data_IF_409710268466
#
_entry.id   IF_409710268466
#
_cell.length_a   1.000
_cell.length_b   1.000
_cell.length_c   1.000
_cell.angle_alpha   90.00
_cell.angle_beta   90.00
_cell.angle_gamma   90.00
#
_symmetry.space_group_name_H-M   'P 1'
#
loop_
_entity.id
_entity.type
_entity.pdbx_description
1 polymer ?
#
# COMPACT_ATOMS: atom_id res chain seq x y z
N UNK A 1 0.86 -8.09 -35.19
CA UNK A 1 0.90 -7.69 -33.95
C UNK A 1 0.17 -8.44 -33.04
N UNK A 2 1.11 -9.51 -32.77
CA UNK A 2 0.87 -10.48 -32.39
C UNK A 2 1.69 -11.46 -30.94
N UNK A 3 2.52 -10.07 -31.00
CA UNK A 3 3.38 -10.93 -30.49
C UNK A 3 4.00 -10.36 -29.06
N UNK A 4 3.20 -9.21 -28.58
CA UNK A 4 3.50 -8.26 -27.33
C UNK A 4 2.50 -9.26 -26.60
N UNK A 5 1.65 -10.12 -25.87
CA UNK A 5 1.20 -10.62 -24.74
C UNK A 5 1.52 -11.51 -24.26
N UNK A 6 3.37 -12.11 -24.37
CA UNK A 6 3.50 -13.19 -23.74
C UNK A 6 4.67 -13.15 -23.24
N UNK A 7 5.03 -11.57 -22.38
CA UNK A 7 5.11 -11.81 -20.89
C UNK A 7 4.30 -11.69 -19.69
N UNK A 8 4.50 -13.03 -19.86
CA UNK A 8 3.60 -13.95 -18.40
C UNK A 8 4.35 -13.91 -17.50
N UNK A 9 3.66 -13.02 -16.51
CA UNK A 9 3.99 -12.93 -15.02
C UNK A 9 5.43 -13.81 -14.50
N UNK A 10 6.55 -13.54 -14.13
CA UNK A 10 7.76 -14.10 -13.71
C UNK A 10 7.36 -15.03 -12.56
N UNK A 11 6.31 -14.97 -11.70
CA UNK A 11 6.10 -15.83 -10.25
C UNK A 11 5.30 -17.00 -10.87
N UNK A 12 4.91 -17.24 -11.40
CA UNK A 12 4.23 -18.10 -11.99
C UNK A 12 4.72 -19.45 -12.67
N UNK A 13 6.18 -19.40 -11.66
CA UNK A 13 6.98 -20.51 -11.86
C UNK A 13 5.52 -21.93 -11.73
N UNK A 14 5.54 -23.02 -12.19
CA UNK A 14 4.78 -24.01 -11.97
C UNK A 14 5.34 -25.10 -10.44
N UNK A 15 4.57 -23.99 -9.44
CA UNK A 15 4.92 -24.60 -7.96
C UNK A 15 3.25 -24.64 -7.45
N UNK A 16 3.16 -25.61 -6.95
CA UNK A 16 1.94 -25.91 -5.72
C UNK A 16 2.01 -24.62 -4.92
N UNK A 17 0.71 -23.76 -4.86
CA UNK A 17 0.10 -23.18 -3.82
C UNK A 17 0.45 -23.37 -2.84
N UNK A 18 1.43 -23.42 -2.18
CA UNK A 18 1.64 -23.40 -0.77
C UNK A 18 0.80 -22.74 0.33
N UNK A 19 0.38 -21.79 -0.08
CA UNK A 19 -0.34 -21.17 1.11
C UNK A 19 -2.02 -21.56 0.83
N UNK A 20 -2.39 -21.78 -0.14
CA UNK A 20 -3.77 -22.60 -0.60
C UNK A 20 -4.03 -24.36 0.56
N UNK A 21 -2.54 -25.04 0.53
CA UNK A 21 -2.44 -25.81 0.67
C UNK A 21 -2.26 -25.64 2.88
N UNK A 22 -1.59 -24.96 3.35
CA UNK A 22 -1.68 -24.34 4.66
C UNK A 22 -2.36 -23.70 5.25
N UNK A 23 -3.92 -23.30 4.18
CA UNK A 23 -4.98 -22.80 4.73
C UNK A 23 -5.58 -24.39 5.03
N UNK A 24 -5.47 -24.97 3.87
CA UNK A 24 -6.32 -26.64 4.29
C UNK A 24 -5.87 -26.86 5.15
N UNK A 25 -4.78 -27.54 5.41
CA UNK A 25 -4.15 -27.56 7.01
C UNK A 25 -4.95 -27.28 8.15
N UNK A 26 -4.80 -26.00 8.06
CA UNK A 26 -5.62 -25.38 9.01
C UNK A 26 -7.13 -25.16 8.92
N UNK A 27 -7.50 -25.70 7.94
CA UNK A 27 -9.17 -26.11 7.87
C UNK A 27 -9.61 -24.13 7.68
N UNK A 28 -9.18 -23.60 7.14
CA UNK A 28 -9.34 -22.20 6.91
C UNK A 28 -10.01 -22.06 5.54
N UNK A 29 -10.86 -21.31 5.82
CA UNK A 29 -11.28 -20.86 4.74
C UNK A 29 -11.38 -19.35 4.55
N UNK A 30 -10.54 -19.02 3.86
CA UNK A 30 -9.91 -16.86 3.42
C UNK A 30 -11.30 -16.58 2.65
N UNK A 31 -11.86 -16.29 3.19
CA UNK A 31 -13.08 -15.31 2.14
C UNK A 31 -13.36 -13.37 2.60
N UNK A 32 -13.72 -13.09 2.07
CA UNK A 32 -13.92 -11.31 2.36
C UNK A 32 -14.61 -11.40 3.29
N UNK A 33 -14.87 -10.77 4.25
CA UNK A 33 -16.09 -9.68 4.89
C UNK A 33 -16.74 -8.73 4.02
N UNK A 34 -17.46 -7.66 4.90
CA UNK A 34 -17.72 -6.43 4.47
C UNK A 34 -16.86 -5.37 3.83
N UNK A 35 -16.74 -4.88 2.44
CA UNK A 35 -15.73 -3.99 2.47
C UNK A 35 -15.90 -2.42 2.89
N UNK A 36 -14.90 -2.33 3.63
CA UNK A 36 -14.37 -0.58 4.64
C UNK A 36 -13.78 -0.10 3.96
N UNK A 37 -12.64 -0.40 3.09
CA UNK A 37 -11.65 0.13 2.37
C UNK A 37 -11.76 0.09 0.80
N UNK A 38 -11.91 1.13 -0.22
CA UNK A 38 -11.54 0.92 -1.77
C UNK A 38 -10.40 1.58 -1.89
N UNK A 39 -9.31 0.71 -1.75
CA UNK A 39 -7.70 0.83 -2.49
C UNK A 39 -8.03 1.20 -3.69
N UNK A 40 -7.37 2.75 -4.18
CA UNK A 40 -6.69 3.11 -5.57
C UNK A 40 -5.51 3.42 -6.04
N UNK A 41 -5.29 2.13 -6.55
CA UNK A 41 -3.56 1.82 -7.08
C UNK A 41 -3.87 3.04 -8.46
N UNK A 42 -3.55 4.38 -8.56
CA UNK A 42 -3.63 5.56 -8.94
C UNK A 42 -2.43 5.49 -10.55
N UNK A 43 -1.57 4.28 -10.55
CA UNK A 43 -0.46 4.36 -11.22
C UNK A 43 0.56 4.13 -10.77
N UNK A 44 1.80 4.22 -11.28
CA UNK A 44 2.73 3.56 -11.25
C UNK A 44 4.27 5.05 -11.12
N UNK A 45 3.92 6.47 -11.92
CA UNK A 45 4.73 7.19 -11.55
C UNK A 45 4.91 7.96 -10.35
N UNK A 46 6.25 7.85 -9.85
CA UNK A 46 6.84 8.29 -8.75
C UNK A 46 8.33 8.46 -8.90
N UNK A 47 8.41 10.21 -8.28
CA UNK A 47 9.75 10.68 -8.08
C UNK A 47 10.33 9.94 -7.94
N UNK A 48 10.32 8.49 -6.75
CA UNK A 48 11.55 7.88 -6.01
C UNK A 48 11.47 6.59 -7.33
N UNK A 49 12.78 5.61 -6.77
CA UNK A 49 12.32 4.24 -7.27
C UNK A 49 13.46 3.55 -6.37
N UNK A 50 12.62 3.48 -5.09
CA UNK A 50 13.06 2.53 -3.91
C UNK A 50 13.18 0.95 -4.20
N UNK A 51 14.12 0.33 -3.42
CA UNK A 51 14.47 -0.96 -3.60
C UNK A 51 13.65 -1.75 -3.38
N UNK A 52 12.70 -1.34 -2.30
CA UNK A 52 11.90 -2.53 -1.84
C UNK A 52 10.42 -1.96 -2.46
N UNK A 53 10.28 -1.25 -3.65
CA UNK A 53 8.80 -1.22 -4.31
C UNK A 53 8.31 -2.38 -4.70
N UNK A 54 6.63 -2.71 -3.92
CA UNK A 54 6.58 -3.94 -5.00
C UNK A 54 5.84 -3.55 -6.13
N UNK A 55 5.21 -2.11 -6.21
CA UNK A 55 4.65 -1.27 -7.51
C UNK A 55 5.68 -1.25 -8.17
N UNK A 56 6.70 -1.52 -8.24
CA UNK A 56 7.88 -1.64 -9.32
C UNK A 56 7.01 0.48 -10.20
N UNK A 57 7.35 1.08 -9.10
CA UNK A 57 6.64 2.73 -9.63
C UNK A 57 8.01 3.45 -9.91
N UNK A 58 8.50 4.93 -10.56
CA UNK A 58 9.57 5.94 -11.00
C UNK A 58 8.99 6.50 -11.54
N UNK A 59 10.29 7.44 -11.88
CA UNK A 59 10.04 8.61 -12.51
C UNK A 59 10.13 8.59 -14.09
N UNK A 60 10.05 7.05 -14.58
CA UNK A 60 10.39 7.08 -15.97
C UNK A 60 9.09 6.03 -16.59
N UNK A 61 7.86 5.98 -15.48
CA UNK A 61 6.44 5.13 -15.58
C UNK A 61 5.86 6.11 -16.01
N UNK A 62 4.74 5.81 -16.98
CA UNK A 62 3.55 6.49 -17.52
C UNK A 62 2.21 5.80 -17.29
N UNK A 63 2.08 4.41 -16.45
CA UNK A 63 0.93 4.43 -16.15
C UNK A 63 0.13 5.27 -14.96
N UNK A 64 -0.75 5.50 -15.46
CA UNK A 64 -1.45 6.65 -14.29
C UNK A 64 -2.71 6.43 -14.95
N UNK A 65 -3.87 7.04 -13.71
CA UNK A 65 -5.39 6.69 -13.71
C UNK A 65 -5.70 8.22 -14.41
N UNK A 66 -6.87 7.59 -15.26
CA UNK A 66 -7.54 8.91 -16.01
C UNK A 66 -8.52 9.83 -15.46
N UNK A 67 -8.97 10.83 -15.43
CA UNK A 67 -10.18 11.40 -15.16
C UNK A 67 -11.47 10.33 -15.87
N UNK A 68 -11.75 9.74 -17.06
CA UNK A 68 -12.83 8.84 -16.88
C UNK A 68 -12.85 7.75 -15.82
N UNK A 69 -11.45 7.09 -15.90
CA UNK A 69 -11.38 6.33 -14.80
C UNK A 69 -11.84 6.94 -13.37
N UNK A 70 -11.62 8.01 -12.92
CA UNK A 70 -11.68 8.36 -11.31
C UNK A 70 -13.58 8.51 -11.37
N UNK A 71 -14.12 9.46 -12.48
CA UNK A 71 -15.16 9.58 -12.65
C UNK A 71 -16.18 8.25 -12.51
N UNK A 72 -15.97 7.58 -13.31
CA UNK A 72 -16.50 6.10 -12.84
C UNK A 72 -16.36 5.48 -11.49
N UNK A 73 -15.06 5.35 -10.83
CA UNK A 73 -15.03 4.93 -9.78
C UNK A 73 -15.80 5.88 -8.92
N UNK A 74 -15.75 7.17 -8.56
CA UNK A 74 -16.93 8.40 -7.84
C UNK A 74 -18.08 8.15 -7.87
N UNK A 75 -18.86 7.56 -9.32
CA UNK A 75 -20.18 7.02 -9.59
C UNK A 75 -20.23 5.74 -8.82
N UNK A 76 -19.40 4.72 -8.79
CA UNK A 76 -20.05 3.92 -8.53
C UNK A 76 -19.60 3.75 -6.69
N UNK A 77 -18.66 4.77 -5.61
CA UNK A 77 -18.80 5.23 -4.67
C UNK A 77 -20.32 5.70 -4.00
N UNK A 78 -21.16 6.20 -5.13
CA UNK A 78 -22.68 7.25 -4.78
C UNK A 78 -22.91 5.82 -4.63
N UNK A 79 -23.05 4.32 -4.71
CA UNK A 79 -23.70 3.23 -4.84
C UNK A 79 -23.18 2.08 -3.40
N UNK A 80 -22.07 2.20 -3.48
CA UNK A 80 -21.44 1.45 -2.40
C UNK A 80 -21.32 2.30 -0.68
N UNK A 81 -21.32 1.69 -0.03
CA UNK A 81 -21.67 1.78 1.26
C UNK A 81 -19.85 1.82 1.89
N UNK A 82 -18.78 2.11 1.11
CA UNK A 82 -17.57 1.86 1.30
C UNK A 82 -16.90 3.57 2.26
N UNK A 83 -16.66 3.42 3.29
CA UNK A 83 -16.84 4.59 4.40
C UNK A 83 -15.08 5.26 4.49
N UNK A 84 -14.08 4.54 3.28
CA UNK A 84 -12.70 4.87 3.51
C UNK A 84 -11.99 4.76 1.71
N UNK A 85 -11.63 5.86 0.97
CA UNK A 85 -10.90 5.66 0.15
C UNK A 85 -8.93 5.91 0.25
N UNK A 86 -8.61 4.92 0.09
CA UNK A 86 -7.53 4.88 0.27
C UNK A 86 -6.36 4.78 -1.22
N UNK A 87 -5.57 6.03 -1.35
CA UNK A 87 -5.29 6.21 -2.41
C UNK A 87 -3.26 5.69 -2.38
N UNK A 88 -3.10 5.01 -3.18
CA UNK A 88 -1.82 4.78 -3.37
C UNK A 88 -1.51 4.28 -4.88
N UNK A 89 -0.18 3.64 -4.68
CA UNK A 89 0.53 3.37 -6.02
C UNK A 89 1.79 3.43 -6.10
N UNK A 90 2.78 4.80 -7.36
CA UNK A 90 3.67 5.60 -7.15
C UNK A 90 3.47 6.68 -5.61
N UNK A 91 3.44 7.67 -6.63
CA UNK A 91 3.21 8.81 -5.90
C UNK A 91 2.16 9.47 -6.60
N UNK A 92 0.42 9.04 -5.48
CA UNK A 92 -0.46 9.53 -5.89
C UNK A 92 -0.66 10.97 -6.30
N UNK A 93 -0.19 11.52 -5.33
CA UNK A 93 -0.02 13.63 -5.84
C UNK A 93 0.51 13.87 -7.27
N UNK A 94 1.15 12.94 -8.02
CA UNK A 94 1.58 12.84 -9.12
C UNK A 94 0.55 13.35 -10.27
N UNK A 95 -0.36 12.41 -10.23
CA UNK A 95 -1.32 12.11 -10.73
C UNK A 95 -1.95 13.63 -11.28
N UNK A 96 -1.92 13.93 -12.82
CA UNK A 96 -2.87 15.33 -13.01
C UNK A 96 -3.86 15.79 -12.14
N UNK A 97 -5.10 14.67 -11.95
CA UNK A 97 -6.32 15.00 -11.31
C UNK A 97 -6.34 14.94 -9.49
N UNK A 98 -5.15 14.72 -9.18
CA UNK A 98 -4.96 14.03 -7.87
C UNK A 98 -5.84 15.56 -6.63
N UNK A 99 -5.86 15.93 -7.14
CA UNK A 99 -6.90 17.65 -6.06
C UNK A 99 -8.03 17.38 -6.67
N UNK A 100 -8.70 17.03 -7.56
CA UNK A 100 -10.21 17.19 -8.47
C UNK A 100 -10.87 15.34 -7.56
N UNK A 101 -10.05 14.46 -7.66
CA UNK A 101 -10.47 13.17 -7.12
C UNK A 101 -10.65 13.29 -5.81
N UNK A 102 -9.79 13.98 -4.92
CA UNK A 102 -9.57 13.90 -3.16
C UNK A 102 -10.96 15.00 -3.29
N UNK A 103 -11.36 15.94 -3.77
CA UNK A 103 -12.28 16.99 -3.63
C UNK A 103 -13.88 16.60 -4.32
N UNK A 104 -14.03 15.39 -5.56
CA UNK A 104 -15.07 14.90 -5.26
C UNK A 104 -15.52 13.82 -4.53
N UNK A 105 -14.40 12.93 -4.09
CA UNK A 105 -14.79 11.97 -3.00
C UNK A 105 -15.28 12.59 -1.70
N UNK A 106 -14.93 13.90 -1.37
CA UNK A 106 -15.45 14.79 0.01
C UNK A 106 -16.22 15.49 0.04
N UNK A 107 -17.11 15.40 -1.27
CA UNK A 107 -18.36 15.48 -1.47
C UNK A 107 -19.50 14.76 -1.99
N UNK A 108 -19.43 13.28 -2.02
CA UNK A 108 -20.10 12.50 -1.89
C UNK A 108 -20.55 12.66 -0.35
N UNK A 109 -22.05 12.07 -0.16
CA UNK A 109 -22.75 11.84 0.84
C UNK A 109 -23.27 10.28 1.07
N UNK A 110 -22.83 10.09 2.20
CA UNK A 110 -21.60 10.58 3.49
C UNK A 110 -20.90 10.64 3.16
N UNK A 111 -19.51 11.80 3.59
CA UNK A 111 -18.72 11.80 2.75
C UNK A 111 -17.78 10.97 3.63
N UNK A 112 -16.53 10.69 2.81
CA UNK A 112 -15.36 9.65 2.99
C UNK A 112 -14.86 10.06 3.77
N UNK A 113 -13.68 9.34 4.45
CA UNK A 113 -12.16 9.04 4.64
C UNK A 113 -11.46 9.02 3.88
N UNK A 114 -10.41 9.88 3.80
CA UNK A 114 -9.58 9.83 2.42
C UNK A 114 -8.03 9.38 3.33
N UNK A 115 -7.65 8.06 3.02
CA UNK A 115 -5.95 8.53 3.10
C UNK A 115 -5.21 8.70 1.58
N UNK A 116 -4.06 9.27 2.07
CA UNK A 116 -3.33 9.69 1.04
C UNK A 116 -1.73 8.76 1.64
N UNK A 117 -0.85 7.83 0.70
CA UNK A 117 -0.31 6.64 0.77
C UNK A 117 1.29 7.79 0.25
N UNK A 118 1.66 8.80 1.38
CA UNK A 118 2.55 9.61 0.33
C UNK A 118 3.89 9.10 0.68
N UNK A 119 4.89 9.39 -0.08
CA UNK A 119 6.36 9.13 -0.08
C UNK A 119 7.22 10.57 0.47
N UNK A 120 6.47 11.41 1.32
CA UNK A 120 6.89 12.41 1.94
C UNK A 120 7.59 13.37 1.13
N UNK A 121 8.57 12.73 0.15
CA UNK A 121 9.57 13.71 -0.49
C UNK A 121 8.72 15.07 -1.44
N UNK A 122 7.48 14.11 -1.75
CA UNK A 122 7.09 14.83 -3.61
C UNK A 122 6.25 15.81 -2.48
N UNK A 123 6.11 16.51 -1.85
CA UNK A 123 5.44 17.41 -1.34
C UNK A 123 6.42 18.72 -1.10
N UNK A 124 7.75 18.68 -0.99
CA UNK A 124 9.28 19.94 -1.62
C UNK A 124 9.36 19.63 -3.06
N UNK A 125 8.86 18.83 -3.74
CA UNK A 125 9.45 19.12 -5.27
C UNK A 125 8.59 20.04 -5.84
N UNK A 126 9.43 20.92 -6.65
CA UNK A 126 9.07 22.11 -7.29
C UNK A 126 7.65 21.74 -8.18
N UNK A 127 6.30 21.92 -7.87
CA UNK A 127 5.37 22.45 -9.12
C UNK A 127 4.67 21.18 -7.91
N UNK A 128 4.63 21.33 -6.68
CA UNK A 128 3.78 20.77 -5.64
C UNK A 128 3.48 21.72 -4.53
N UNK A 129 4.21 23.00 -4.57
CA UNK A 129 4.00 23.94 -3.02
C UNK A 129 2.52 24.12 -3.15
N UNK A 130 2.32 23.78 -1.55
CA UNK A 130 0.81 23.68 -1.14
C UNK A 130 0.29 22.91 -1.35
N UNK A 131 0.39 21.12 -2.08
CA UNK A 131 -0.32 20.15 -1.80
C UNK A 131 -0.39 20.17 0.06
N UNK A 132 0.79 19.51 0.58
CA UNK A 132 0.27 20.13 2.43
C UNK A 132 -0.87 20.26 3.02
N UNK A 133 -1.21 21.60 2.83
CA UNK A 133 -1.62 22.74 2.70
C UNK A 133 -2.72 22.33 2.37
N UNK A 134 -3.05 21.66 0.81
CA UNK A 134 -4.42 21.25 0.64
C UNK A 134 -4.88 20.13 1.13
N UNK A 135 -4.05 19.03 1.55
CA UNK A 135 -4.11 18.21 2.10
C UNK A 135 -5.23 18.30 3.19
N UNK A 136 -4.03 18.97 4.38
CA UNK A 136 -4.71 19.51 5.80
C UNK A 136 -6.92 20.31 5.48
N UNK A 137 -6.52 21.09 5.25
CA UNK A 137 -7.96 21.84 4.70
C UNK A 137 -8.67 20.38 4.06
N UNK A 138 -8.61 19.52 3.40
CA UNK A 138 -9.40 18.52 2.90
C UNK A 138 -9.43 17.39 4.35
N UNK A 139 -9.06 17.62 5.15
CA UNK A 139 -8.89 16.41 6.27
C UNK A 139 -8.31 14.79 5.91
N UNK A 140 -7.13 15.14 5.03
CA UNK A 140 -6.49 13.99 4.30
C UNK A 140 -5.76 13.13 5.45
N UNK A 141 -6.13 11.67 5.84
CA UNK A 141 -5.24 11.08 6.49
C UNK A 141 -3.85 11.12 5.93
N UNK A 142 -2.76 11.11 6.36
CA UNK A 142 -1.45 10.77 5.60
C UNK A 142 -0.68 9.45 6.25
N UNK A 143 -0.90 8.22 5.46
CA UNK A 143 0.28 7.20 6.05
C UNK A 143 1.63 7.35 5.22
N UNK A 144 2.47 7.82 5.66
CA UNK A 144 3.78 8.30 5.19
C UNK A 144 4.79 7.16 5.07
N UNK A 145 5.46 6.95 4.09
CA UNK A 145 6.70 6.27 3.77
C UNK A 145 8.09 6.51 4.73
N UNK A 146 8.52 6.21 5.87
CA UNK A 146 9.73 6.40 6.36
C UNK A 146 10.36 4.90 7.30
N UNK A 147 11.08 4.31 6.40
CA UNK A 147 11.47 3.24 7.17
C UNK A 147 12.46 3.01 7.60
N UNK A 148 13.15 4.30 8.29
CA UNK A 148 13.70 4.02 9.58
C UNK A 148 14.05 5.58 9.95
N UNK A 149 14.47 5.69 11.37
CA UNK A 149 14.80 7.10 12.09
C UNK A 149 16.01 7.50 11.58
N UNK A 150 17.03 7.17 11.10
CA UNK A 150 18.19 7.20 10.49
C UNK A 150 18.86 7.01 9.22
N UNK A 151 19.25 7.81 8.82
CA UNK A 151 19.62 8.39 7.20
C UNK A 151 20.12 7.48 6.42
N UNK A 152 21.43 6.77 7.08
CA UNK A 152 22.04 5.32 6.47
C UNK A 152 20.70 4.65 5.65
N UNK A 153 20.42 4.53 6.73
CA UNK A 153 18.86 3.29 6.32
C UNK A 153 17.93 3.16 5.04
N UNK A 154 17.49 5.07 5.50
CA UNK A 154 16.26 5.37 4.60
C UNK A 154 16.72 5.75 3.31
N UNK A 155 18.43 6.28 2.92
CA UNK A 155 19.01 6.84 1.89
C UNK A 155 19.48 5.18 1.02
N UNK A 156 19.86 3.84 1.77
CA UNK A 156 19.69 2.57 1.13
C UNK A 156 18.84 2.12 0.58
N UNK A 157 17.25 2.54 1.09
CA UNK A 157 16.21 2.16 0.87
C UNK A 157 15.47 2.76 -0.47
N UNK A 158 15.84 4.15 -0.51
CA UNK A 158 14.95 4.99 -0.81
C UNK A 158 15.58 6.15 -1.72
N UNK A 159 16.65 6.03 -1.64
CA UNK A 159 17.73 6.75 -2.53
C UNK A 159 18.58 8.11 -1.86
N UNK A 160 19.71 8.76 -2.38
CA UNK A 160 20.07 9.61 -1.35
C UNK A 160 19.43 10.95 -1.25
N UNK A 161 19.43 11.53 -0.01
CA UNK A 161 18.88 12.60 -0.47
C UNK A 161 17.25 12.54 0.70
N UNK A 162 17.04 11.36 0.21
CA UNK A 162 14.96 10.89 0.84
C UNK A 162 15.24 11.53 2.38
N UNK A 163 15.95 10.88 3.42
CA UNK A 163 16.31 11.45 4.69
C UNK A 163 16.09 12.32 4.99
N UNK A 164 16.85 13.67 4.59
CA UNK A 164 16.55 15.30 4.85
C UNK A 164 15.37 15.52 4.20
N UNK A 165 15.15 15.20 2.67
CA UNK A 165 13.39 15.30 2.23
C UNK A 165 12.59 14.90 3.01
N UNK A 166 12.38 13.61 3.53
CA UNK A 166 11.35 13.20 4.33
C UNK A 166 11.01 13.79 5.92
N UNK A 167 12.47 14.81 6.09
CA UNK A 167 12.70 15.23 7.89
C UNK A 167 11.70 16.28 7.79
N UNK A 168 12.21 17.17 6.38
CA UNK A 168 11.77 18.47 6.09
C UNK A 168 9.86 18.17 5.79
N UNK A 169 9.78 17.37 5.43
CA UNK A 169 8.23 17.27 4.71
C UNK A 169 7.33 17.02 5.71
N UNK A 170 7.89 16.10 7.23
CA UNK A 170 7.32 15.66 8.16
C UNK A 170 6.97 17.03 9.16
N UNK A 171 8.32 18.22 9.37
CA UNK A 171 8.18 19.53 9.27
C UNK A 171 6.67 20.45 9.36
N UNK A 172 7.07 20.07 7.31
CA UNK A 172 6.03 20.80 7.07
C UNK A 172 4.70 20.35 7.73
N UNK A 173 4.47 18.98 7.28
CA UNK A 173 3.10 18.75 8.01
C UNK A 173 2.60 18.97 9.23
N UNK A 174 3.46 18.78 10.63
CA UNK A 174 3.44 19.02 11.68
C UNK A 174 3.20 20.79 12.12
N UNK A 175 3.71 21.34 11.03
CA UNK A 175 3.29 22.90 11.09
C UNK A 175 2.27 23.40 10.91
N UNK A 176 1.20 22.28 9.85
CA UNK A 176 -0.15 22.27 9.44
C UNK A 176 -0.89 21.86 10.58
N UNK A 177 -0.45 21.21 11.30
CA UNK A 177 -1.28 20.22 12.47
C UNK A 177 -1.30 18.66 12.48
N UNK A 178 -0.64 18.56 11.09
CA UNK A 178 -0.68 17.05 11.09
C UNK A 178 -0.04 16.11 12.19
N UNK A 179 0.03 15.16 13.12
CA UNK A 179 0.10 14.14 13.74
C UNK A 179 -0.12 14.77 15.23
N UNK A 180 -0.69 16.11 15.39
CA UNK A 180 -1.21 16.95 16.88
C UNK A 180 -2.37 16.97 16.56
N UNK A 181 -3.35 17.31 15.82
CA UNK A 181 -4.56 17.83 15.58
C UNK A 181 -5.37 16.33 15.46
N UNK A 182 -6.39 15.89 16.36
CA UNK A 182 -7.11 14.63 15.79
C UNK A 182 -7.67 14.75 14.15
N UNK A 183 -7.94 15.70 13.89
CA UNK A 183 -8.53 15.47 12.13
C UNK A 183 -7.33 15.59 11.29
N UNK A 184 -6.17 15.86 12.07
CA UNK A 184 -5.20 15.68 11.00
C UNK A 184 -4.34 14.36 11.57
N UNK A 185 -4.14 12.69 10.68
CA UNK A 185 -3.46 11.92 11.23
C UNK A 185 -2.38 11.97 10.43
N UNK A 186 -1.38 11.56 10.86
CA UNK A 186 -0.12 11.00 10.52
C UNK A 186 0.46 9.64 10.50
N UNK A 187 0.56 8.84 10.04
CA UNK A 187 1.05 7.55 10.05
C UNK A 187 2.36 7.53 9.68
N UNK A 188 3.58 6.53 9.91
CA UNK A 188 4.20 6.38 9.57
C UNK A 188 4.80 4.60 9.08
N UNK A 189 4.91 4.39 8.22
CA UNK A 189 5.36 3.33 7.71
C UNK A 189 6.91 2.88 7.56
N UNK A 190 7.06 1.79 8.35
CA UNK A 190 8.59 0.84 8.27
C UNK A 190 7.91 -0.39 7.56
N UNK A 191 9.74 -0.47 6.54
CA UNK A 191 9.85 -1.51 6.19
C UNK A 191 11.12 -2.48 6.18
N UNK A 192 11.57 -3.14 6.47
CA UNK A 192 12.78 -3.78 7.08
C UNK A 192 14.05 -3.64 6.04
N UNK A 193 15.02 -3.16 6.19
CA UNK A 193 15.72 -2.78 4.50
C UNK A 193 16.54 -4.11 4.05
N UNK A 194 16.02 -5.46 4.71
CA UNK A 194 16.30 -6.70 3.90
C UNK A 194 15.61 -7.85 4.13
N UNK A 195 15.83 -8.72 3.75
CA UNK A 195 14.87 -9.92 3.96
C UNK A 195 14.79 -10.57 5.52
N UNK A 196 14.19 -9.74 6.38
CA UNK A 196 14.39 -10.40 7.50
C UNK A 196 12.40 -9.87 7.82
N UNK A 197 11.64 -9.86 8.95
CA UNK A 197 10.99 -10.01 9.61
C UNK A 197 10.75 -8.63 10.66
N UNK A 198 9.82 -8.07 10.21
CA UNK A 198 9.90 -6.65 11.18
C UNK A 198 9.70 -7.11 12.51
N UNK A 199 10.70 -6.41 13.64
CA UNK A 199 10.55 -6.34 14.97
C UNK A 199 9.08 -5.97 15.79
N UNK A 200 9.16 -6.21 16.77
CA UNK A 200 7.84 -5.25 17.28
C UNK A 200 7.53 -3.90 17.02
N UNK A 201 6.25 -3.99 17.00
CA UNK A 201 5.60 -2.65 16.35
C UNK A 201 5.51 -1.72 17.39
N UNK A 202 4.86 -2.27 18.29
CA UNK A 202 5.14 -1.31 19.69
C UNK A 202 6.18 -0.96 19.69
N UNK A 203 7.32 -1.27 20.14
CA UNK A 203 8.77 -0.93 20.42
C UNK A 203 9.34 -0.14 19.62
N UNK A 204 9.45 -0.64 18.23
CA UNK A 204 9.78 0.25 17.62
C UNK A 204 8.81 1.62 17.14
N UNK A 205 8.03 1.50 17.28
CA UNK A 205 6.90 2.75 17.30
C UNK A 205 7.21 3.91 18.61
N UNK A 206 7.98 3.07 19.95
CA UNK A 206 8.26 3.77 21.25
C UNK A 206 9.69 4.51 20.61
N UNK A 207 10.46 3.77 20.15
CA UNK A 207 11.73 4.44 19.35
C UNK A 207 11.45 5.51 18.46
N UNK A 208 10.89 5.22 16.78
CA UNK A 208 10.49 6.48 16.36
C UNK A 208 10.13 7.46 17.04
N UNK A 209 9.17 7.48 18.23
CA UNK A 209 8.53 8.44 18.43
C UNK A 209 10.08 9.25 19.76
N UNK A 210 10.77 8.39 20.22
CA UNK A 210 11.71 9.28 20.76
C UNK A 210 12.54 10.08 19.82
N UNK A 211 13.09 9.08 19.12
CA UNK A 211 13.96 9.38 18.38
C UNK A 211 13.31 10.98 17.55
N UNK A 212 12.58 10.57 16.61
CA UNK A 212 11.77 11.92 15.94
C UNK A 212 11.78 13.13 16.47
N UNK A 213 11.21 12.80 18.23
CA UNK A 213 11.15 13.99 18.52
C UNK A 213 12.55 14.81 18.73
N UNK A 214 12.83 13.80 19.60
CA UNK A 214 14.40 14.40 20.23
C UNK A 214 14.99 14.92 19.12
N UNK A 215 15.52 14.69 17.87
CA UNK A 215 16.03 15.30 16.90
C UNK A 215 15.45 16.01 15.90
N UNK A 216 14.70 16.37 16.02
CA UNK A 216 14.10 16.82 14.03
C UNK A 216 12.52 17.87 15.21
N UNK A 217 12.06 17.30 16.34
CA UNK A 217 10.75 18.07 16.69
C UNK A 217 9.57 17.25 16.39
N UNK A 218 9.38 16.26 15.77
CA UNK A 218 8.71 15.41 15.00
C UNK A 218 8.19 15.14 15.78
N UNK A 219 6.26 15.07 15.58
CA UNK A 219 5.18 14.37 16.13
C UNK A 219 4.28 13.56 14.84
N UNK A 220 3.99 11.91 14.99
CA UNK A 220 3.01 11.69 14.45
C UNK A 220 2.45 10.67 15.23
N UNK A 221 1.42 9.49 14.71
CA UNK A 221 0.14 9.66 15.72
C UNK A 221 0.33 7.98 15.98
N UNK A 222 1.04 7.05 14.41
CA UNK A 222 1.34 5.71 15.10
C UNK A 222 2.41 5.45 13.87
N UNK A 223 3.11 4.49 14.03
CA UNK A 223 4.05 3.25 13.28
C UNK A 223 3.37 2.35 12.69
N UNK A 224 3.32 1.97 11.53
CA UNK A 224 2.51 0.87 11.20
C UNK A 224 4.36 -0.20 10.39
N UNK A 225 4.47 -1.70 10.97
CA UNK A 225 4.98 -2.45 10.38
C UNK A 225 4.68 -3.12 9.10
N UNK A 226 5.16 -3.02 8.24
CA UNK A 226 5.07 -4.10 6.97
C UNK A 226 6.56 -4.66 6.39
N UNK A 227 5.85 -6.23 6.50
CA UNK A 227 6.52 -7.43 5.80
C UNK A 227 6.80 -7.02 4.37
N UNK A 228 8.45 -6.79 3.99
CA UNK A 228 8.40 -6.59 2.53
C UNK A 228 8.05 -7.82 1.66
N UNK A 229 6.80 -7.51 0.97
CA UNK A 229 6.60 -8.76 -0.10
C UNK A 229 7.45 -9.35 -1.19
N UNK A 230 7.94 -10.24 -1.17
CA UNK A 230 8.76 -10.92 -2.42
C UNK A 230 8.26 -10.56 -3.82
N UNK A 231 7.54 -9.33 -3.94
CA UNK A 231 7.19 -9.50 -5.03
C UNK A 231 7.98 -7.85 -6.28
N UNK A 232 7.59 -7.77 -7.49
CA UNK A 232 8.43 -6.44 -7.65
C UNK A 232 9.48 -6.14 -7.87
N UNK A 233 10.31 -4.91 -7.71
CA UNK A 233 11.49 -4.79 -7.36
C UNK A 233 12.26 -5.40 -6.27
N UNK A 234 11.44 -5.48 -4.95
CA UNK A 234 12.29 -6.34 -4.26
C UNK A 234 12.41 -7.79 -4.16
N UNK A 235 11.45 -8.54 -4.72
CA UNK A 235 12.27 -10.17 -5.64
C UNK A 235 12.93 -9.62 -6.61
N UNK A 236 13.30 -8.67 -7.01
CA UNK A 236 14.76 -8.69 -8.23
C UNK A 236 15.59 -8.35 -7.29
N UNK A 237 15.38 -7.96 -6.49
CA UNK A 237 17.00 -7.90 -4.89
C UNK A 237 17.36 -9.24 -4.79
N UNK A 238 16.09 -9.63 -4.43
CA UNK A 238 16.42 -10.68 -3.42
C UNK A 238 16.89 -12.12 -4.36
N UNK A 239 16.86 -12.05 -5.80
CA UNK A 239 17.23 -12.86 -6.85
C UNK A 239 18.57 -12.78 -7.51
N UNK A 240 19.04 -11.80 -7.42
CA UNK A 240 20.35 -10.85 -7.49
C UNK A 240 21.42 -11.20 -6.59
N UNK A 241 20.92 -11.24 -5.44
CA UNK A 241 21.37 -11.56 -3.89
C UNK A 241 21.24 -13.28 -3.71
N UNK A 242 20.61 -14.34 -4.39
CA UNK A 242 20.39 -15.18 -4.10
C UNK A 242 19.74 -15.83 -2.68
N UNK A 243 19.12 -14.42 -2.63
CA UNK A 243 18.19 -14.76 -1.25
C UNK A 243 16.51 -15.11 -1.24
N UNK A 244 16.06 -14.97 -2.45
CA UNK A 244 14.44 -15.34 -2.44
C UNK A 244 14.14 -17.02 -1.97
N UNK A 245 15.04 -17.79 -2.18
CA UNK A 245 14.01 -18.79 -1.32
C UNK A 245 14.00 -18.54 0.19
N UNK A 246 15.66 -18.99 0.64
CA UNK A 246 15.87 -18.78 1.89
C UNK A 246 14.57 -17.54 2.51
N UNK A 247 14.68 -16.58 1.80
CA UNK A 247 12.96 -15.57 2.49
C UNK A 247 12.31 -16.07 2.43
N UNK A 248 11.96 -16.62 1.38
CA UNK A 248 10.31 -17.56 1.00
C UNK A 248 10.57 -18.52 2.75
N UNK A 249 11.07 -19.11 2.70
CA UNK A 249 11.01 -20.49 3.52
C UNK A 249 10.96 -19.73 5.21
N UNK A 250 11.52 -18.82 5.47
CA UNK A 250 11.42 -17.65 6.71
C UNK A 250 9.71 -17.48 6.58
N UNK A 251 9.47 -16.72 5.29
CA UNK A 251 7.55 -16.51 5.15
C UNK A 251 6.96 -17.62 5.65
N UNK A 252 7.48 -18.58 5.10
CA UNK A 252 6.51 -20.33 5.01
C UNK A 252 6.42 -20.62 6.70
N UNK A 253 7.81 -20.50 6.98
CA UNK A 253 8.15 -21.15 8.73
C UNK A 253 7.07 -20.15 9.85
N UNK A 254 7.36 -18.87 9.72
CA UNK A 254 6.98 -18.03 10.57
C UNK A 254 5.55 -17.90 10.33
N UNK A 255 4.64 -18.33 9.70
CA UNK A 255 2.61 -18.33 9.28
C UNK A 255 2.73 -18.39 11.02
N UNK A 256 1.24 -17.40 10.52
CA UNK A 256 0.56 -17.16 12.31
C UNK A 256 -0.46 -17.42 11.95
N UNK A 257 -1.78 -18.51 12.01
CA UNK A 257 -3.10 -18.32 12.18
C UNK A 257 -3.57 -17.55 12.49
N UNK A 258 -3.49 -16.56 13.27
CA UNK A 258 -3.81 -15.93 14.05
C UNK A 258 -4.10 -14.77 13.60
N UNK A 259 -3.42 -14.13 12.50
CA UNK A 259 -3.26 -12.77 11.67
C UNK A 259 -4.49 -13.11 10.61
N UNK A 260 -5.15 -14.33 10.16
CA UNK A 260 -5.96 -14.41 9.10
C UNK A 260 -7.30 -13.22 9.38
N UNK A 261 -8.13 -13.32 10.09
CA UNK A 261 -8.84 -12.18 10.71
C UNK A 261 -8.57 -10.50 10.42
N UNK A 262 -7.53 -10.48 10.50
CA UNK A 262 -7.02 -9.11 10.55
C UNK A 262 -6.50 -8.80 9.23
N UNK A 263 -6.65 -9.64 8.10
CA UNK A 263 -5.81 -10.16 6.61
C UNK A 263 -6.68 -8.37 5.59
N UNK A 264 -5.98 -7.77 4.94
CA UNK A 264 -6.42 -6.34 4.52
C UNK A 264 -7.62 -7.01 3.78
N UNK A 265 -7.27 -7.96 2.53
CA UNK A 265 -7.80 -8.60 1.50
C UNK A 265 -9.26 -9.03 1.79
N UNK A 266 -9.80 -8.99 3.28
CA UNK A 266 -10.81 -9.29 3.60
C UNK A 266 -11.78 -8.21 3.54
N UNK A 267 -11.23 -6.87 4.01
CA UNK A 267 -12.39 -6.01 3.85
C UNK A 267 -11.89 -4.77 3.20
N UNK A 268 -10.30 -4.70 2.21
CA UNK A 268 -10.16 -3.87 1.66
C UNK A 268 -10.71 -4.51 -0.13
N UNK A 269 -10.93 -3.65 -1.16
CA UNK A 269 -11.32 -3.81 -2.37
C UNK A 269 -9.63 -2.89 -3.11
N UNK A 270 -9.14 -3.45 -3.82
CA UNK A 270 -8.13 -3.00 -4.69
C UNK A 270 -8.27 -2.60 -6.14
N UNK A 271 -8.26 -1.27 -6.42
CA UNK A 271 -8.46 -1.17 -7.70
C UNK A 271 -7.46 -0.47 -8.66
N UNK A 272 -7.17 -1.02 -10.03
CA UNK A 272 -5.69 -0.35 -10.45
C UNK A 272 -6.25 0.48 -11.25
N UNK A 273 -5.42 1.39 -11.82
CA UNK A 273 -5.46 2.20 -12.79
C UNK A 273 -6.08 2.27 -13.82
N UNK A 274 -6.84 1.03 -14.32
CA UNK A 274 -7.68 1.50 -15.35
C UNK A 274 -8.86 0.89 -14.83
N UNK A 275 -9.19 0.40 -13.29
CA UNK A 275 -10.49 0.28 -12.97
C UNK A 275 -10.80 -1.27 -12.88
N UNK A 276 -9.33 -2.25 -12.74
CA UNK A 276 -9.52 -3.44 -12.55
C UNK A 276 -10.02 -3.83 -11.26
N UNK A 277 -10.66 -5.12 -11.35
CA UNK A 277 -10.45 -5.00 -9.36
C UNK A 277 -9.82 -6.36 -8.77
N UNK A 278 -9.06 -6.15 -7.69
CA UNK A 278 -8.28 -7.21 -7.34
C UNK A 278 -8.42 -7.17 -5.94
N UNK A 279 -7.87 -8.93 -5.13
CA UNK A 279 -8.31 -8.54 -3.66
C UNK A 279 -7.37 -7.68 -2.93
N UNK A 280 -6.35 -7.64 -3.17
CA UNK A 280 -5.33 -6.71 -2.42
C UNK A 280 -4.55 -6.09 -3.82
N UNK A 281 -3.76 -4.64 -3.44
CA UNK A 281 -2.74 -4.36 -4.38
C UNK A 281 -1.63 -5.34 -4.67
N UNK A 282 -0.87 -6.38 -3.90
CA UNK A 282 -0.29 -6.89 -4.65
C UNK A 282 -0.49 -8.34 -5.19
N UNK A 283 -1.96 -8.58 -5.50
CA UNK A 283 -2.47 -9.46 -6.42
C UNK A 283 -2.54 -8.25 -7.17
N UNK A 284 -2.95 -7.28 -7.38
CA UNK A 284 -3.31 -6.68 -8.77
C UNK A 284 -1.07 -6.28 -9.48
N UNK A 285 -0.42 -6.47 -8.73
CA UNK A 285 0.91 -5.81 -8.81
C UNK A 285 1.54 -7.46 -9.85
N UNK A 286 0.50 -8.61 -9.45
CA UNK A 286 0.75 -10.11 -9.55
C UNK A 286 0.01 -10.59 -10.85
N UNK A 287 -1.09 -9.82 -11.43
CA UNK A 287 -2.08 -9.83 -12.60
C UNK A 287 -3.08 -10.85 -12.04
N UNK A 288 -3.25 -11.62 -10.50
CA UNK A 288 -4.13 -12.13 -10.22
C UNK A 288 -5.59 -11.35 -10.08
N UNK A 289 -6.76 -11.45 -10.61
CA UNK A 289 -8.09 -11.07 -11.00
C UNK A 289 -8.96 -11.63 -10.57
N UNK A 290 -10.06 -11.18 -9.96
CA UNK A 290 -10.95 -11.75 -9.15
C UNK A 290 -11.79 -12.94 -10.07
N UNK A 291 -11.65 -13.16 -11.47
CA UNK A 291 -12.57 -13.85 -12.04
C UNK A 291 -11.22 -14.94 -13.04
N UNK A 292 -10.70 -15.75 -12.28
CA UNK A 292 -9.67 -16.99 -12.73
C UNK A 292 -8.57 -16.36 -14.15
N UNK A 293 -8.58 -14.60 -14.03
CA UNK A 293 -7.71 -14.20 -15.28
C UNK A 293 -8.52 -13.43 -16.17
N UNK A 294 -9.81 -13.46 -16.14
CA UNK A 294 -10.69 -12.34 -16.85
C UNK A 294 -9.94 -11.03 -16.22
N UNK A 295 -10.83 -9.90 -16.86
CA UNK A 295 -11.17 -8.31 -16.05
C UNK A 295 -12.50 -8.11 -16.06
N UNK A 296 -12.59 -7.89 -14.03
CA UNK A 296 -13.15 -7.34 -13.92
C UNK A 296 -13.35 -5.45 -13.61
N UNK A 297 -13.87 -4.92 -13.93
CA UNK A 297 -14.37 -3.55 -13.63
C UNK A 297 -15.13 -2.99 -12.33
N UNK A 298 -14.24 -2.35 -11.90
CA UNK A 298 -14.94 -1.94 -10.57
C UNK A 298 -17.03 -1.24 -10.74
N UNK A 299 -17.06 -1.19 -12.07
CA UNK A 299 -18.43 -0.47 -12.10
C UNK A 299 -18.85 -1.59 -13.35
N UNK A 300 -18.85 -2.92 -13.39
CA UNK A 300 -19.49 -4.05 -13.47
C UNK A 300 -19.56 -4.90 -12.30
N UNK A 301 -19.22 -4.55 -11.33
CA UNK A 301 -19.47 -5.19 -10.04
C UNK A 301 -20.40 -4.65 -8.67
N UNK A 302 -21.73 -5.29 -8.46
CA UNK A 302 -22.12 -4.97 -7.99
C UNK A 302 -22.24 -4.89 -6.43
N UNK A 303 -22.06 -3.49 -5.56
CA UNK A 303 -21.41 -3.69 -4.26
C UNK A 303 -21.81 -4.87 -2.93
N UNK A 304 -23.06 -4.97 -3.47
CA UNK A 304 -23.91 -6.17 -2.44
C UNK A 304 -23.31 -7.62 -3.09
N UNK A 305 -22.60 -7.73 -3.97
CA UNK A 305 -22.51 -9.22 -3.78
C UNK A 305 -20.67 -9.35 -3.87
N UNK A 306 -20.08 -8.53 -2.98
CA UNK A 306 -18.69 -8.42 -2.88
C UNK A 306 -18.27 -9.44 -1.48
N UNK A 307 -19.55 -9.50 -0.41
CA UNK A 307 -19.20 -10.13 1.10
C UNK A 307 -18.76 -11.53 0.23
N UNK A 308 -18.12 -12.58 1.53
CA UNK A 308 -18.37 -13.92 1.32
C UNK A 308 -17.36 -14.23 0.23
N UNK A 309 -17.08 -13.15 -0.66
CA UNK A 309 -16.28 -14.26 -1.93
C UNK A 309 -15.29 -14.65 -1.51
N UNK A 310 -14.44 -15.74 -1.59
CA UNK A 310 -13.19 -16.31 -1.91
C UNK A 310 -12.10 -15.56 -2.24
N UNK A 311 -11.28 -15.44 -1.44
CA UNK A 311 -10.25 -14.03 -2.00
C UNK A 311 -9.09 -15.62 -2.53
N UNK A 312 -8.34 -14.71 -3.67
CA UNK A 312 -7.38 -15.35 -4.65
C UNK A 312 -6.16 -15.30 -3.76
N UNK A 313 -5.73 -16.27 -3.77
CA UNK A 313 -4.27 -16.31 -2.91
C UNK A 313 -2.87 -17.27 -4.13
N UNK A 314 -1.87 -16.95 -3.30
CA UNK A 314 -0.73 -17.69 -3.81
C UNK A 314 0.52 -17.19 -2.81
N UNK A 315 1.54 -17.75 -2.81
CA UNK A 315 2.74 -18.10 -2.07
C UNK A 315 3.06 -16.63 -1.41
N UNK A 316 3.11 -15.60 -2.46
CA UNK A 316 3.05 -14.11 -1.75
C UNK A 316 2.50 -13.47 -0.48
N UNK A 317 0.94 -14.66 -0.25
CA UNK A 317 0.09 -14.40 1.03
C UNK A 317 0.72 -14.77 2.49
N UNK A 318 2.38 -15.31 2.02
CA UNK A 318 2.74 -15.74 3.63
C UNK A 318 3.41 -14.19 4.14
N UNK A 319 3.79 -13.04 2.83
CA UNK A 319 4.23 -12.15 3.41
C UNK A 319 3.39 -11.04 4.59
N UNK A 320 1.58 -11.71 4.42
CA UNK A 320 0.91 -10.81 5.05
C UNK A 320 0.63 -11.57 5.98
N UNK A 321 0.93 -13.37 6.67
CA UNK A 321 0.95 -14.07 7.66
C UNK A 321 2.00 -14.39 8.14
N UNK A 322 2.82 -13.76 8.03
CA UNK A 322 4.41 -14.25 9.10
C UNK A 322 4.73 -13.18 9.86
N UNK A 323 4.92 -14.14 11.21
CA UNK A 323 4.78 -13.56 12.43
C UNK A 323 3.86 -12.70 13.65
N UNK A 324 3.60 -11.72 13.37
CA UNK A 324 2.43 -10.65 13.87
C UNK A 324 1.81 -10.02 12.83
N UNK A 325 2.18 -10.50 11.21
CA UNK A 325 0.97 -10.46 10.18
C UNK A 325 1.98 -8.84 9.43
N UNK A 326 1.01 -8.80 8.72
CA UNK A 326 1.39 -7.15 7.89
C UNK A 326 0.02 -7.14 6.94
N UNK A 327 -0.48 -6.26 7.43
CA UNK A 327 -1.97 -5.44 6.48
C UNK A 327 -0.97 -3.85 6.13
N UNK A 328 -2.02 -3.33 5.20
CA UNK A 328 -2.04 -1.55 5.12
C UNK A 328 -2.24 -0.89 6.67
N UNK A 329 -2.41 -0.94 7.75
CA UNK A 329 -2.37 -0.58 8.68
C UNK A 329 -1.71 -1.34 10.01
N UNK A 330 -0.61 -1.63 9.23
CA UNK A 330 0.55 -2.46 10.46
C UNK A 330 0.55 -3.67 10.86
N UNK A 331 0.67 -4.08 12.08
CA UNK A 331 1.07 -5.26 12.23
C UNK A 331 -0.18 -6.17 12.81
N UNK A 332 -1.16 -7.58 12.73
CA UNK A 332 -1.97 -7.97 13.16
C UNK A 332 -2.59 -7.95 14.11
N UNK A 333 -1.51 -8.95 14.98
CA UNK A 333 -1.42 -9.31 16.25
C UNK A 333 -0.33 -9.22 16.87
#
# INVERSE_FOLDING_TARGET
>A
MIEAHRKKSVLRQQGTNRFAQKLADYSIALRRGRPEILQVNVGKLCNLTCVHCHVNAGPKRKEIISRETIDRIIYWLTKAEIPTVDLTGGAPEMIPDFRYFIEQVKSLQPPRHIIDRCNLTILLERGYEGFAAFLARNEVEIIASMPCYTAENVNAQRGEGVFEGSIAALQVLNSLGYGIDSELPLHLIYNPVGAFLPPSQAELEADYKRELKKHFGIMFNKLYTLTNLPIGRFASYLRRNNKLDEYMELLIQAFNSATIDGLMCRNTISVGWHGEVYDCDFNQQLGMQWNNGERIFLWDVDPKEIENREVITDNHCFGCTAGAGSSCGGAIV
#
